data_IF_205099996977
#
_entry.id   IF_205099996977
#
_cell.length_a   1.000
_cell.length_b   1.000
_cell.length_c   1.000
_cell.angle_alpha   90.00
_cell.angle_beta   90.00
_cell.angle_gamma   90.00
#
_symmetry.space_group_name_H-M   'P 1'
#
loop_
_entity.id
_entity.type
_entity.pdbx_description
1 polymer ?
#
# COMPACT_ATOMS: atom_id res chain seq x y z
N UNK A 1 8.63 -36.90 -0.79
CA UNK A 1 10.29 -37.04 -0.39
C UNK A 1 10.97 -35.93 -0.59
N UNK A 2 10.99 -35.01 -0.21
CA UNK A 2 11.56 -33.49 -0.08
C UNK A 2 12.04 -33.29 1.33
N UNK A 3 13.24 -33.32 1.46
CA UNK A 3 13.87 -32.91 3.39
C UNK A 3 14.74 -31.41 2.55
N UNK A 4 14.30 -30.72 3.53
CA UNK A 4 14.71 -29.51 3.94
C UNK A 4 15.68 -29.30 4.38
N UNK A 5 17.05 -28.73 3.39
CA UNK A 5 18.49 -28.68 2.89
C UNK A 5 19.31 -28.17 4.47
N UNK A 6 18.64 -27.97 5.45
CA UNK A 6 19.13 -26.33 6.31
C UNK A 6 18.95 -26.28 7.76
N UNK A 7 18.54 -27.48 8.34
CA UNK A 7 19.56 -28.44 9.47
C UNK A 7 19.44 -29.94 9.84
N UNK A 8 20.82 -30.10 9.91
CA UNK A 8 20.60 -31.41 9.91
C UNK A 8 20.52 -32.11 11.70
N UNK A 9 19.57 -32.58 12.20
CA UNK A 9 19.28 -32.98 13.28
C UNK A 9 20.01 -33.59 14.48
N UNK A 10 20.95 -34.52 13.63
CA UNK A 10 21.83 -35.52 14.02
C UNK A 10 23.11 -34.96 15.27
N UNK A 11 23.03 -33.88 15.68
CA UNK A 11 24.12 -33.37 16.75
C UNK A 11 23.90 -32.88 18.21
N UNK A 12 22.40 -33.32 17.68
CA UNK A 12 22.80 -33.13 19.70
C UNK A 12 22.20 -34.11 20.22
N UNK A 13 23.55 -34.65 21.26
CA UNK A 13 23.70 -35.84 21.94
C UNK A 13 22.87 -35.58 23.04
N UNK A 14 21.63 -36.48 22.85
CA UNK A 14 21.10 -37.38 24.40
C UNK A 14 21.18 -38.65 24.48
N UNK A 15 21.85 -38.40 25.71
CA UNK A 15 22.09 -40.15 26.02
C UNK A 15 20.67 -41.01 26.39
N UNK A 16 20.95 -41.97 25.43
CA UNK A 16 19.66 -42.99 25.22
C UNK A 16 19.81 -43.97 26.85
N UNK A 17 19.11 -43.24 27.87
CA UNK A 17 18.78 -44.00 29.07
C UNK A 17 17.51 -43.33 30.05
N UNK A 18 16.60 -43.74 29.47
CA UNK A 18 15.27 -43.67 30.07
C UNK A 18 14.32 -43.66 29.58
N UNK A 19 13.68 -45.29 29.18
CA UNK A 19 12.72 -45.19 28.19
C UNK A 19 11.80 -45.03 29.92
N UNK A 20 10.90 -44.22 30.17
CA UNK A 20 9.74 -44.04 30.44
C UNK A 20 9.10 -43.53 29.44
N UNK A 21 8.21 -44.52 28.83
CA UNK A 21 7.05 -44.17 28.08
C UNK A 21 6.18 -43.81 28.70
N UNK A 22 6.00 -42.21 28.52
CA UNK A 22 5.20 -41.44 29.24
C UNK A 22 4.12 -42.00 28.29
N UNK A 23 2.85 -42.38 28.82
CA UNK A 23 1.19 -42.84 28.23
C UNK A 23 0.63 -41.68 28.77
N UNK A 24 0.88 -40.90 27.20
CA UNK A 24 0.19 -39.67 26.89
C UNK A 24 -1.63 -40.21 26.61
N UNK A 25 -2.60 -39.81 28.13
CA UNK A 25 -4.24 -39.93 27.99
C UNK A 25 -4.46 -39.78 26.85
N UNK A 26 -5.46 -40.57 26.28
CA UNK A 26 -5.99 -39.93 25.22
C UNK A 26 -7.01 -38.31 24.83
N UNK A 27 -7.31 -37.77 25.88
CA UNK A 27 -7.39 -36.16 25.75
C UNK A 27 -6.67 -35.74 25.58
N UNK A 28 -5.43 -36.02 25.59
CA UNK A 28 -3.97 -35.03 25.49
C UNK A 28 -3.57 -35.34 24.08
N UNK A 29 -4.01 -36.71 22.99
CA UNK A 29 -3.92 -35.77 22.16
C UNK A 29 -4.72 -35.61 20.82
N UNK A 30 -6.27 -35.06 21.12
CA UNK A 30 -6.89 -34.28 20.58
C UNK A 30 -6.75 -32.73 20.89
N UNK A 31 -6.07 -32.76 22.23
CA UNK A 31 -5.44 -31.07 22.24
C UNK A 31 -4.09 -30.69 21.77
N UNK A 32 -3.51 -31.80 21.48
CA UNK A 32 -1.97 -31.56 20.59
C UNK A 32 -2.59 -31.70 18.82
N UNK A 33 -3.48 -31.94 18.89
CA UNK A 33 -3.59 -32.29 17.12
C UNK A 33 -4.35 -31.06 17.03
N UNK A 34 -5.25 -30.36 17.75
CA UNK A 34 -5.87 -28.78 17.87
C UNK A 34 -4.53 -27.92 17.97
N UNK A 35 -3.98 -28.07 18.81
CA UNK A 35 -2.70 -26.86 19.26
C UNK A 35 -2.05 -27.23 17.69
N UNK A 36 -1.66 -28.44 17.16
CA UNK A 36 -0.70 -28.22 15.84
C UNK A 36 -1.06 -28.00 14.68
N UNK A 37 -2.87 -28.32 14.67
CA UNK A 37 -3.79 -27.17 13.63
C UNK A 37 -3.99 -25.72 13.72
N UNK A 38 -3.87 -25.22 14.95
CA UNK A 38 -3.83 -23.92 15.36
C UNK A 38 -2.21 -23.28 14.88
N UNK A 39 -1.25 -23.96 15.53
CA UNK A 39 0.18 -23.60 14.82
C UNK A 39 0.27 -23.45 13.18
N UNK A 40 -0.20 -24.58 12.77
CA UNK A 40 -0.14 -24.55 11.26
C UNK A 40 -0.93 -23.38 10.75
N UNK A 41 -2.21 -22.89 10.97
CA UNK A 41 -2.90 -21.62 10.51
C UNK A 41 -2.35 -20.46 11.10
N UNK A 42 -1.28 -20.45 12.09
CA UNK A 42 -0.54 -19.11 12.41
C UNK A 42 0.39 -19.26 11.43
N UNK A 43 1.28 -20.58 10.85
CA UNK A 43 2.70 -20.08 10.37
C UNK A 43 2.17 -19.84 9.03
N UNK A 44 0.58 -20.40 8.17
CA UNK A 44 0.05 -19.62 6.99
C UNK A 44 -0.30 -18.67 7.12
N UNK A 45 -0.80 -17.96 7.83
CA UNK A 45 -1.10 -16.28 8.26
C UNK A 45 0.06 -15.65 8.54
N UNK A 46 0.70 -16.04 9.01
CA UNK A 46 2.10 -15.10 8.89
C UNK A 46 2.44 -14.74 7.57
N UNK A 47 3.17 -16.01 6.77
CA UNK A 47 3.30 -16.39 5.65
C UNK A 47 2.83 -15.72 4.42
N UNK A 48 1.70 -15.55 4.90
CA UNK A 48 0.79 -14.70 3.88
C UNK A 48 0.78 -12.71 3.79
N UNK A 49 1.21 -12.40 4.95
CA UNK A 49 1.07 -11.39 5.68
C UNK A 49 2.50 -11.03 5.21
N UNK A 50 3.53 -12.08 5.07
CA UNK A 50 4.72 -11.68 4.35
C UNK A 50 4.87 -11.52 3.38
N UNK A 51 4.03 -12.51 2.23
CA UNK A 51 3.90 -12.19 0.96
C UNK A 51 3.47 -10.74 0.93
N UNK A 52 2.12 -10.47 1.20
CA UNK A 52 1.63 -9.09 0.95
C UNK A 52 2.53 -7.89 1.54
N UNK A 53 3.43 -8.29 2.39
CA UNK A 53 4.47 -7.03 2.81
C UNK A 53 5.85 -6.75 1.37
N UNK A 54 5.98 -7.98 0.85
CA UNK A 54 6.94 -8.38 -0.36
C UNK A 54 5.98 -7.47 -1.36
N UNK A 55 4.98 -7.76 -1.60
CA UNK A 55 3.98 -6.70 -2.13
C UNK A 55 3.93 -5.66 -2.69
N UNK A 56 4.04 -4.80 -1.17
CA UNK A 56 4.28 -3.77 -0.70
C UNK A 56 5.49 -3.17 -1.60
N UNK A 57 6.05 -3.70 -1.06
CA UNK A 57 7.90 -3.45 -1.85
C UNK A 57 8.08 -3.09 -3.24
N UNK A 58 7.70 -3.93 -3.83
CA UNK A 58 7.34 -3.78 -5.19
C UNK A 58 6.85 -2.70 -6.03
N UNK A 59 5.65 -2.95 -5.54
CA UNK A 59 5.02 -1.52 -6.08
C UNK A 59 5.57 -0.71 -5.06
N UNK A 60 5.80 -0.08 -4.03
CA UNK A 60 6.92 1.14 -3.56
C UNK A 60 7.80 1.16 -4.06
N UNK A 61 8.30 0.07 -4.67
CA UNK A 61 9.76 1.02 -5.13
C UNK A 61 9.49 1.18 -7.11
N UNK A 62 8.28 1.02 -7.60
CA UNK A 62 7.49 1.23 -9.24
C UNK A 62 7.67 2.90 -8.68
N UNK A 63 7.01 3.37 -7.73
CA UNK A 63 6.56 4.46 -7.14
C UNK A 63 7.93 5.62 -7.25
N UNK A 64 8.89 4.85 -6.47
CA UNK A 64 10.27 5.56 -5.70
C UNK A 64 11.18 5.67 -7.14
N UNK A 65 11.13 5.07 -8.18
CA UNK A 65 11.59 5.00 -9.24
C UNK A 65 11.31 6.25 -10.22
N UNK A 66 9.62 6.23 -10.60
CA UNK A 66 9.16 6.50 -11.18
C UNK A 66 9.19 8.24 -10.37
N UNK A 67 9.29 8.32 -9.21
CA UNK A 67 9.70 9.73 -9.08
C UNK A 67 11.04 10.08 -9.05
N UNK A 68 12.31 9.07 -9.44
CA UNK A 68 13.05 9.27 -10.16
C UNK A 68 13.28 9.96 -11.24
N UNK A 69 12.51 8.81 -12.02
CA UNK A 69 12.72 9.81 -13.53
C UNK A 69 11.91 10.69 -13.48
N UNK A 70 11.03 11.00 -12.91
CA UNK A 70 10.09 12.47 -13.48
C UNK A 70 11.17 13.84 -12.60
N UNK A 71 11.64 13.52 -11.47
CA UNK A 71 13.19 14.41 -11.22
C UNK A 71 14.22 14.94 -12.53
N UNK A 72 14.73 13.61 -13.02
CA UNK A 72 15.40 13.78 -13.96
C UNK A 72 14.78 14.61 -15.13
N UNK A 73 13.80 13.93 -15.83
CA UNK A 73 13.54 14.21 -17.19
C UNK A 73 12.75 15.34 -17.21
N UNK A 74 11.62 15.71 -15.96
CA UNK A 74 10.69 16.82 -16.11
C UNK A 74 11.32 17.86 -14.72
N UNK A 75 12.38 18.02 -14.35
CA UNK A 75 13.16 18.77 -12.98
C UNK A 75 11.83 18.71 -12.22
N UNK A 76 10.71 17.87 -11.83
CA UNK A 76 10.22 17.99 -10.71
C UNK A 76 9.59 16.66 -10.23
N UNK A 77 9.66 16.64 -8.73
CA UNK A 77 9.57 15.33 -8.09
C UNK A 77 7.51 15.17 -7.75
N UNK A 78 6.77 14.75 -8.95
CA UNK A 78 5.28 14.72 -8.72
C UNK A 78 4.63 14.03 -7.11
N UNK A 79 5.66 13.47 -6.82
CA UNK A 79 5.47 12.61 -5.08
C UNK A 79 6.01 13.40 -3.99
N UNK A 80 4.74 14.00 -3.52
CA UNK A 80 5.43 13.83 -1.83
C UNK A 80 6.08 13.57 -0.86
N UNK A 81 4.48 12.11 -0.66
CA UNK A 81 4.93 10.95 0.04
C UNK A 81 4.55 9.90 0.10
N UNK A 82 5.02 8.61 -0.07
CA UNK A 82 4.38 7.33 -0.14
C UNK A 82 4.13 6.66 0.82
N UNK A 83 3.43 6.25 1.37
CA UNK A 83 2.82 5.23 2.74
C UNK A 83 2.09 4.42 2.29
N UNK A 84 2.65 3.25 3.17
CA UNK A 84 1.92 1.85 2.50
C UNK A 84 1.63 1.16 4.08
N UNK A 85 0.53 -0.01 4.47
CA UNK A 85 -0.13 -0.01 5.41
C UNK A 85 -0.27 -1.63 4.47
N UNK A 86 -0.36 -2.51 5.78
CA UNK A 86 -0.80 -3.99 5.88
C UNK A 86 -1.95 -3.85 6.78
N UNK A 87 -2.71 -4.37 6.19
CA UNK A 87 -4.42 -4.22 6.83
C UNK A 87 -4.11 -4.93 8.15
N UNK A 88 -4.84 -4.46 9.44
CA UNK A 88 -4.30 -5.31 10.55
C UNK A 88 -5.64 -6.65 10.63
N UNK A 89 -5.04 -7.60 11.25
CA UNK A 89 -5.87 -9.08 11.77
C UNK A 89 -7.57 -8.75 11.73
N UNK A 90 -7.63 -7.37 12.52
CA UNK A 90 -8.90 -7.28 13.14
C UNK A 90 -9.52 -6.97 12.13
N UNK A 91 -9.72 -6.03 11.49
CA UNK A 91 -9.85 -5.56 9.95
C UNK A 91 -10.02 -6.52 8.87
N UNK A 92 -9.10 -7.67 8.90
CA UNK A 92 -9.69 -8.61 7.93
C UNK A 92 -10.63 -9.52 7.97
N UNK A 93 -10.49 -9.84 9.84
CA UNK A 93 -11.73 -10.67 10.07
C UNK A 93 -13.17 -9.84 9.64
N UNK A 94 -12.98 -8.52 10.19
CA UNK A 94 -14.14 -7.66 10.26
C UNK A 94 -14.81 -7.56 9.11
N UNK A 95 -13.91 -8.08 8.20
CA UNK A 95 -14.40 -7.56 6.57
C UNK A 95 -15.02 -8.76 5.80
N UNK A 96 -14.04 -10.03 6.09
CA UNK A 96 -14.85 -10.98 6.10
C UNK A 96 -15.70 -11.66 6.41
N UNK A 97 -16.43 -11.38 8.12
CA UNK A 97 -17.26 -11.84 8.56
C UNK A 97 -18.80 -10.96 8.23
N UNK A 98 -18.76 -9.68 7.23
CA UNK A 98 -19.33 -8.93 6.48
C UNK A 98 -19.60 -9.62 5.07
N UNK A 99 -18.69 -10.44 4.77
CA UNK A 99 -18.80 -11.17 3.64
C UNK A 99 -20.11 -12.50 3.66
N UNK A 100 -20.17 -13.12 5.44
CA UNK A 100 -20.15 -13.77 5.46
C UNK A 100 -19.33 -15.36 5.01
N UNK A 101 -18.15 -15.29 5.33
CA UNK A 101 -17.02 -16.14 5.04
C UNK A 101 -15.96 -16.57 6.37
N UNK A 102 -15.53 -17.38 6.34
CA UNK A 102 -14.70 -17.68 7.14
C UNK A 102 -13.31 -17.24 6.94
N UNK A 103 -13.13 -16.87 8.22
CA UNK A 103 -11.28 -16.67 8.14
C UNK A 103 -10.04 -17.41 8.22
N UNK A 104 -9.52 -17.84 6.79
CA UNK A 104 -9.17 -18.44 6.61
C UNK A 104 -8.14 -18.01 5.23
N UNK A 105 -6.72 -18.37 5.23
CA UNK A 105 -5.50 -17.58 3.81
C UNK A 105 -6.49 -17.39 2.84
N UNK A 106 -7.03 -18.91 2.42
CA UNK A 106 -7.71 -18.94 1.02
C UNK A 106 -8.82 -17.85 0.58
N UNK A 107 -9.29 -17.93 1.89
CA UNK A 107 -10.54 -16.65 1.31
C UNK A 107 -10.33 -14.93 1.89
N UNK A 108 -8.40 -14.96 2.15
CA UNK A 108 -8.37 -13.71 2.52
C UNK A 108 -7.60 -13.32 0.96
N UNK A 109 -6.70 -14.43 0.49
CA UNK A 109 -6.60 -14.40 -0.90
C UNK A 109 -7.26 -13.91 -1.93
N UNK A 110 -8.49 -14.78 -2.01
CA UNK A 110 -9.37 -14.74 -3.17
C UNK A 110 -10.39 -13.70 -3.22
N UNK A 111 -10.82 -13.20 -1.91
CA UNK A 111 -11.65 -12.28 -1.72
C UNK A 111 -11.27 -10.69 -1.04
N UNK A 112 -10.00 -10.55 -0.92
CA UNK A 112 -9.54 -9.36 -0.29
C UNK A 112 -7.94 -8.93 -1.16
N UNK A 113 -8.77 -7.54 -1.29
CA UNK A 113 -7.28 -7.21 -2.57
C UNK A 113 -7.00 -5.40 -2.18
N UNK A 114 -7.69 -5.63 -0.61
CA UNK A 114 -6.72 -4.35 0.16
C UNK A 114 -6.04 -4.87 1.33
N UNK A 115 -5.46 -6.35 1.34
CA UNK A 115 -4.77 -6.23 2.26
C UNK A 115 -3.21 -5.77 2.52
N UNK A 116 -2.89 -5.79 1.06
CA UNK A 116 -1.74 -4.56 0.86
C UNK A 116 -2.28 -3.15 0.57
N UNK A 117 -1.82 -2.19 0.98
CA UNK A 117 -2.06 -1.02 0.91
C UNK A 117 -0.65 0.25 0.64
N UNK A 118 -0.73 1.00 -0.60
CA UNK A 118 -0.10 1.84 -0.73
C UNK A 118 -0.60 3.33 -1.03
N UNK A 119 -0.53 3.95 -0.45
CA UNK A 119 -0.95 5.49 -0.50
C UNK A 119 0.33 6.66 -0.95
N UNK A 120 0.18 6.94 -2.17
CA UNK A 120 1.08 8.04 -3.08
C UNK A 120 0.20 9.35 -2.68
N UNK A 121 0.99 10.74 -2.44
CA UNK A 121 0.73 11.78 -2.24
C UNK A 121 1.44 12.59 -3.27
N UNK A 122 0.52 13.44 -4.32
CA UNK A 122 0.76 14.08 -5.15
C UNK A 122 0.81 15.74 -4.86
N UNK A 123 1.45 16.60 -5.63
CA UNK A 123 1.63 18.05 -5.13
C UNK A 123 0.37 18.27 -6.35
N UNK A 124 -0.31 17.59 -7.12
CA UNK A 124 -1.06 18.48 -8.01
C UNK A 124 -2.19 16.99 -8.58
N UNK A 125 -3.08 17.67 -9.30
CA UNK A 125 -4.29 16.36 -9.37
C UNK A 125 -3.98 15.49 -10.70
N UNK A 126 -3.11 16.81 -11.97
CA UNK A 126 -2.24 16.00 -13.00
C UNK A 126 -1.68 14.50 -13.17
N UNK A 127 -0.72 15.38 -11.58
CA UNK A 127 0.40 14.10 -11.65
C UNK A 127 -0.29 12.75 -10.74
N UNK A 128 -1.34 12.71 -10.45
CA UNK A 128 -2.20 12.17 -10.20
C UNK A 128 -2.72 10.53 -11.42
N UNK A 129 -2.71 11.09 -12.36
CA UNK A 129 -3.37 10.34 -13.55
C UNK A 129 -2.20 9.99 -14.51
N UNK A 130 -1.42 10.76 -14.86
CA UNK A 130 0.32 10.68 -15.24
C UNK A 130 1.02 9.37 -14.25
N UNK A 131 1.01 9.16 -12.89
CA UNK A 131 1.56 8.28 -12.39
C UNK A 131 1.05 7.05 -12.45
N UNK A 132 -0.46 7.50 -11.92
CA UNK A 132 -1.60 6.13 -12.12
C UNK A 132 -1.40 5.35 -13.73
N UNK A 133 -1.45 6.36 -14.63
CA UNK A 133 -0.76 5.61 -16.22
C UNK A 133 0.17 4.87 -16.42
N UNK A 134 1.61 5.62 -15.67
CA UNK A 134 2.75 5.31 -15.98
C UNK A 134 3.09 3.65 -15.14
N UNK A 135 2.33 3.48 -13.65
CA UNK A 135 2.27 2.55 -13.52
C UNK A 135 1.98 1.35 -13.78
N UNK A 136 0.22 1.73 -14.29
CA UNK A 136 -0.68 0.45 -15.24
C UNK A 136 0.09 0.25 -16.67
N UNK A 137 1.39 0.59 -17.32
CA UNK A 137 1.82 0.48 -18.38
C UNK A 137 3.17 0.35 -18.37
N UNK A 138 3.53 -0.13 -17.26
CA UNK A 138 4.66 -1.35 -16.73
C UNK A 138 4.28 -2.81 -17.04
N UNK A 139 5.15 -3.56 -17.92
CA UNK A 139 4.77 -5.00 -18.62
C UNK A 139 4.36 -5.92 -17.30
N UNK A 140 4.87 -5.53 -16.23
CA UNK A 140 4.46 -6.62 -14.61
C UNK A 140 3.80 -6.19 -14.08
N UNK A 141 2.59 -4.91 -14.17
CA UNK A 141 1.76 -4.74 -13.81
C UNK A 141 0.20 -5.01 -14.46
N UNK A 142 -0.65 -5.95 -13.82
CA UNK A 142 -2.17 -5.98 -14.49
C UNK A 142 -3.25 -4.94 -13.66
N UNK A 143 -3.58 -4.23 -14.19
CA UNK A 143 -4.81 -3.85 -13.20
C UNK A 143 -6.06 -4.66 -13.30
N UNK A 144 -6.22 -4.50 -12.03
CA UNK A 144 -7.51 -5.57 -11.59
C UNK A 144 -8.58 -4.86 -11.57
N UNK A 145 -8.87 -2.98 -11.22
CA UNK A 145 -9.93 -2.35 -10.98
C UNK A 145 -9.35 -1.18 -10.40
N UNK A 146 -10.43 0.08 -11.44
CA UNK A 146 -9.98 1.64 -11.20
C UNK A 146 -11.18 1.68 -10.50
N UNK A 147 -10.76 3.20 -9.61
CA UNK A 147 -11.91 3.89 -9.20
C UNK A 147 -11.84 5.28 -9.36
N UNK A 148 -12.10 6.22 -9.83
CA UNK A 148 -12.11 7.54 -10.11
C UNK A 148 -12.84 8.28 -8.70
N UNK A 149 -12.43 7.94 -7.59
CA UNK A 149 -13.14 9.46 -6.76
C UNK A 149 -13.06 11.05 -6.96
N UNK A 150 -11.90 11.08 -7.61
CA UNK A 150 -12.01 12.27 -7.97
C UNK A 150 -12.80 13.37 -8.97
N UNK A 151 -13.07 12.54 -9.96
CA UNK A 151 -14.41 12.84 -10.84
C UNK A 151 -15.81 12.48 -10.05
N UNK A 152 -15.84 11.56 -9.62
CA UNK A 152 -17.06 11.02 -8.95
C UNK A 152 -16.72 10.72 -7.50
N UNK A 153 -16.48 12.06 -6.58
CA UNK A 153 -16.61 12.43 -5.16
C UNK A 153 -17.96 11.09 -4.49
N UNK A 154 -17.35 10.44 -3.59
CA UNK A 154 -18.20 9.40 -2.92
C UNK A 154 -19.07 10.90 -1.96
N UNK A 155 -20.75 10.32 -0.95
CA UNK A 155 -21.14 11.57 -0.54
C UNK A 155 -21.25 12.44 0.31
N UNK A 156 -19.73 11.71 1.13
CA UNK A 156 -19.41 12.94 2.23
C UNK A 156 -18.21 13.34 1.82
N UNK A 157 -18.26 13.68 0.65
CA UNK A 157 -16.82 14.62 -0.18
C UNK A 157 -15.57 13.91 -0.35
N UNK A 158 -15.43 12.16 -0.12
CA UNK A 158 -14.13 11.98 -0.14
C UNK A 158 -13.78 12.28 -1.54
N UNK A 159 -12.23 12.06 -2.13
CA UNK A 159 -11.43 12.38 -3.46
C UNK A 159 -10.25 11.70 -2.97
N UNK A 160 -10.11 10.69 -3.97
CA UNK A 160 -9.03 9.86 -4.57
C UNK A 160 -8.93 9.28 -5.46
N UNK A 161 -7.88 9.16 -6.32
CA UNK A 161 -7.73 7.64 -7.39
C UNK A 161 -7.36 6.14 -6.81
N UNK A 162 -8.14 5.50 -6.79
CA UNK A 162 -7.80 4.06 -6.38
C UNK A 162 -7.85 2.92 -7.94
N UNK A 163 -6.73 2.85 -7.24
CA UNK A 163 -6.29 1.03 -8.48
C UNK A 163 -6.24 -0.01 -7.46
N UNK A 164 -6.51 -1.17 -7.69
CA UNK A 164 -6.21 -2.18 -7.63
C UNK A 164 -5.38 -2.96 -8.54
N UNK A 165 -4.35 -3.33 -8.58
CA UNK A 165 -3.12 -4.03 -9.30
C UNK A 165 -2.81 -5.30 -8.66
N UNK A 166 -2.20 -6.17 -9.50
CA UNK A 166 -1.34 -7.35 -9.64
C UNK A 166 -0.22 -6.88 -9.85
N UNK A 167 0.79 -7.50 -9.23
CA UNK A 167 2.35 -7.16 -9.39
C UNK A 167 2.75 -8.95 -8.96
N UNK A 168 3.69 -9.42 -9.49
CA UNK A 168 5.09 -10.58 -9.78
C UNK A 168 5.79 -9.96 -8.37
N UNK A 169 5.74 -11.38 -7.61
CA UNK A 169 6.93 -11.23 -5.99
C UNK A 169 7.48 -12.59 -5.87
N UNK A 170 8.32 -12.48 -6.45
CA UNK A 170 9.52 -13.69 -6.61
C UNK A 170 10.06 -14.27 -5.42
N UNK A 171 9.51 -14.94 -4.87
CA UNK A 171 10.01 -15.53 -3.88
C UNK A 171 11.38 -16.57 -4.14
N UNK A 172 11.88 -17.48 -3.16
CA UNK A 172 13.55 -18.59 -3.35
C UNK A 172 12.70 -19.80 -4.21
N UNK A 173 11.16 -19.98 -4.18
CA UNK A 173 10.68 -21.54 -4.54
C UNK A 173 9.91 -20.87 -5.65
N UNK A 174 8.84 -19.99 -5.47
CA UNK A 174 8.00 -20.10 -6.30
C UNK A 174 7.57 -18.09 -6.94
N UNK A 175 6.96 -18.08 -8.08
CA UNK A 175 6.50 -16.23 -8.38
C UNK A 175 4.85 -16.52 -8.05
N UNK A 176 4.52 -15.44 -7.20
CA UNK A 176 3.17 -15.18 -7.16
C UNK A 176 2.47 -13.91 -7.61
N UNK A 177 1.20 -14.04 -8.32
CA UNK A 177 0.59 -12.55 -8.21
C UNK A 177 -0.26 -12.00 -6.83
N UNK A 178 0.19 -11.19 -6.73
CA UNK A 178 -0.37 -10.14 -5.19
C UNK A 178 -0.53 -8.97 -5.84
N UNK A 179 -2.15 -9.13 -5.11
CA UNK A 179 -2.71 -7.49 -5.07
C UNK A 179 -2.48 -6.75 -3.81
N UNK A 180 -2.54 -5.60 -4.46
CA UNK A 180 -2.14 -4.49 -4.07
C UNK A 180 -3.38 -3.30 -4.48
N UNK A 181 -3.39 -2.47 -2.81
CA UNK A 181 -4.79 -1.30 -3.40
C UNK A 181 -3.66 -0.47 -3.33
N UNK A 182 -3.33 0.72 -4.58
CA UNK A 182 -2.74 1.82 -4.68
C UNK A 182 -3.85 3.29 -4.35
N UNK A 183 -3.69 3.85 -3.57
CA UNK A 183 -4.28 5.23 -3.51
C UNK A 183 -3.41 6.30 -3.80
N UNK A 184 -3.81 7.16 -4.87
CA UNK A 184 -3.24 8.34 -5.11
C UNK A 184 -4.17 9.24 -5.00
N UNK A 185 -3.55 11.21 -4.00
CA UNK A 185 -4.19 12.40 -3.83
C UNK A 185 -3.18 13.10 -3.79
N UNK A 186 -3.82 14.12 -4.13
CA UNK A 186 -3.23 15.46 -3.73
C UNK A 186 -2.97 15.38 -2.02
N UNK A 187 -1.99 16.31 -1.73
CA UNK A 187 -1.82 16.76 -0.30
C UNK A 187 -3.22 17.50 -0.01
N UNK A 188 -3.50 17.62 -0.51
CA UNK A 188 -5.52 18.67 -0.28
C UNK A 188 -5.96 17.31 0.56
N UNK A 189 -6.54 16.47 -0.49
CA UNK A 189 -7.07 15.49 -0.38
C UNK A 189 -6.64 14.52 0.36
N UNK A 190 -5.58 14.28 0.71
CA UNK A 190 -5.01 13.46 2.10
C UNK A 190 -4.85 14.19 3.41
N UNK A 191 -4.81 15.51 3.43
CA UNK A 191 -5.10 16.32 4.33
C UNK A 191 -7.02 15.86 4.75
N UNK A 192 -7.61 16.10 4.09
CA UNK A 192 -9.02 16.21 4.32
C UNK A 192 -9.69 14.48 4.70
N UNK A 193 -8.72 13.22 3.76
CA UNK A 193 -9.14 12.30 4.78
C UNK A 193 -8.90 11.62 5.39
N UNK A 194 -7.54 12.13 6.17
CA UNK A 194 -7.04 11.92 7.16
C UNK A 194 -7.89 12.46 8.68
N UNK A 195 -8.82 13.57 8.65
CA UNK A 195 -9.14 14.15 9.19
C UNK A 195 -10.46 13.46 9.62
N UNK A 196 -11.28 13.18 8.84
CA UNK A 196 -12.45 12.20 8.21
C UNK A 196 -12.40 11.16 9.15
N UNK A 197 -10.85 10.35 8.91
CA UNK A 197 -11.14 9.19 9.58
C UNK A 197 -11.20 9.41 10.98
N UNK A 198 -10.11 10.09 11.25
CA UNK A 198 -10.17 10.71 13.02
C UNK A 198 -11.61 11.51 13.53
N UNK A 199 -12.16 11.96 12.84
CA UNK A 199 -13.77 12.70 13.48
C UNK A 199 -14.76 11.20 13.32
N UNK A 200 -14.77 10.32 12.47
CA UNK A 200 -15.35 8.67 12.27
C UNK A 200 -15.03 8.22 13.48
N UNK A 201 -13.57 7.91 14.24
CA UNK A 201 -13.47 7.00 14.90
C UNK A 201 -13.72 7.50 16.30
N UNK A 202 -14.70 8.70 16.43
CA UNK A 202 -15.24 9.57 17.80
C UNK A 202 -16.39 9.03 17.65
N UNK A 203 -16.97 7.96 18.41
CA UNK A 203 -18.42 7.52 17.98
C UNK A 203 -19.44 7.63 18.77
N UNK A 204 -20.62 8.41 18.36
CA UNK A 204 -21.76 8.74 18.72
C UNK A 204 -21.73 10.47 18.83
N UNK A 205 -21.42 11.13 18.18
CA UNK A 205 -21.61 12.44 18.23
C UNK A 205 -23.04 12.99 17.83
N UNK A 206 -24.15 13.78 18.75
CA UNK A 206 -25.43 14.37 17.97
C UNK A 206 -24.94 15.41 16.65
N UNK A 207 -25.52 15.00 15.96
CA UNK A 207 -25.61 16.41 15.23
C UNK A 207 -25.01 15.29 13.81
N UNK A 208 -25.27 14.02 13.72
CA UNK A 208 -23.94 13.47 12.45
C UNK A 208 -24.37 14.30 11.33
N UNK A 209 -25.19 14.08 10.66
CA UNK A 209 -25.87 15.01 9.35
C UNK A 209 -25.41 16.31 9.26
N UNK A 210 -25.08 16.84 10.13
CA UNK A 210 -24.73 18.36 10.24
C UNK A 210 -22.93 18.25 10.24
N UNK A 211 -22.68 17.63 10.59
CA UNK A 211 -21.03 17.20 10.66
C UNK A 211 -20.53 16.41 9.34
N UNK A 212 -21.52 15.96 8.73
CA UNK A 212 -21.72 15.18 7.59
C UNK A 212 -21.51 16.22 6.25
N UNK A 213 -22.60 17.23 6.27
CA UNK A 213 -22.77 18.46 5.78
C UNK A 213 -21.51 19.28 5.53
N UNK A 214 -20.97 19.22 7.14
CA UNK A 214 -19.64 20.50 6.99
C UNK A 214 -18.31 19.94 6.50
N UNK A 215 -18.28 18.74 6.35
CA UNK A 215 -17.31 17.58 6.02
C UNK A 215 -17.16 17.87 4.35
N UNK A 216 -18.54 17.92 4.02
CA UNK A 216 -18.43 17.69 2.46
C UNK A 216 -18.53 19.00 2.05
N UNK A 217 -18.80 20.17 2.40
CA UNK A 217 -18.36 21.51 2.26
C UNK A 217 -16.75 22.06 2.39
N UNK A 218 -16.23 21.22 3.19
CA UNK A 218 -14.90 21.52 3.37
C UNK A 218 -14.62 20.72 1.81
N UNK A 219 -14.72 19.49 1.69
CA UNK A 219 -14.00 18.67 0.72
C UNK A 219 -14.08 19.73 -0.59
N UNK A 220 -15.05 20.62 -0.86
CA UNK A 220 -15.41 20.84 -1.91
C UNK A 220 -14.72 22.56 -2.18
N UNK A 221 -14.78 23.03 -1.07
CA UNK A 221 -13.71 23.87 -0.91
C UNK A 221 -12.11 23.68 -0.98
N UNK A 222 -11.40 22.30 -0.27
CA UNK A 222 -10.22 21.90 -0.78
C UNK A 222 -10.37 21.46 -2.16
N UNK A 223 -11.28 21.02 -3.09
CA UNK A 223 -11.09 20.29 -4.36
C UNK A 223 -11.14 21.58 -5.64
N UNK A 224 -11.76 23.02 -4.84
CA UNK A 224 -11.81 24.65 -5.17
C UNK A 224 -10.22 25.39 -5.43
N UNK A 225 -9.57 24.59 -3.67
CA UNK A 225 -8.04 24.92 -3.60
C UNK A 225 -7.32 24.39 -4.39
N UNK A 226 -7.04 22.98 -5.15
CA UNK A 226 -6.63 22.36 -5.25
C UNK A 226 -6.24 22.87 -7.03
N UNK A 227 -7.41 23.07 -7.05
CA UNK A 227 -7.29 23.59 -8.97
C UNK A 227 -6.77 25.02 -9.22
N UNK A 228 -7.42 25.68 -8.09
CA UNK A 228 -6.26 27.09 -8.01
C UNK A 228 -4.51 26.61 -7.96
N UNK A 229 -4.91 26.39 -7.33
CA UNK A 229 -3.06 25.58 -7.24
C UNK A 229 -2.41 25.48 -8.20
N UNK A 230 -3.06 24.23 -9.03
CA UNK A 230 -2.97 23.69 -10.34
C UNK A 230 -2.77 24.87 -11.68
N UNK A 231 -3.86 26.00 -11.62
CA UNK A 231 -3.92 26.84 -12.12
C UNK A 231 -2.64 27.74 -12.23
N UNK A 232 -2.51 28.34 -10.99
CA UNK A 232 -1.66 29.04 -10.39
C UNK A 232 0.60 28.43 -11.21
N UNK A 233 0.34 27.36 -11.07
CA UNK A 233 1.56 26.50 -11.70
C UNK A 233 1.37 26.37 -13.34
N UNK A 234 0.36 26.18 -13.71
CA UNK A 234 0.13 26.74 -15.27
C UNK A 234 0.69 27.70 -15.88
N UNK A 235 0.29 29.08 -15.01
CA UNK A 235 0.72 30.07 -14.98
C UNK A 235 2.14 30.82 -14.81
N UNK A 236 2.78 30.01 -14.43
CA UNK A 236 3.93 29.74 -14.04
C UNK A 236 5.20 28.93 -14.85
N UNK A 237 4.68 28.36 -15.39
CA UNK A 237 5.17 26.90 -16.38
C UNK A 237 4.91 27.63 -17.82
N UNK A 238 4.44 28.41 -18.35
CA UNK A 238 3.99 29.46 -19.12
C UNK A 238 4.40 30.44 -19.42
N UNK A 239 4.63 31.26 -18.18
CA UNK A 239 6.04 32.47 -18.45
C UNK A 239 6.82 32.31 -18.74
N UNK A 240 7.39 33.19 -20.16
CA UNK A 240 8.00 33.36 -21.15
C UNK A 240 9.40 33.74 -20.66
N UNK A 241 9.47 33.78 -19.34
CA UNK A 241 11.06 34.10 -18.25
C UNK A 241 11.58 32.62 -17.31
N UNK A 242 10.92 31.52 -18.03
CA UNK A 242 11.54 30.36 -17.48
C UNK A 242 13.06 30.29 -17.95
N UNK A 243 14.09 30.20 -17.26
CA UNK A 243 15.38 29.24 -17.74
C UNK A 243 15.44 28.38 -18.84
N UNK A 244 16.29 29.19 -19.76
CA UNK A 244 16.02 27.61 -21.14
C UNK A 244 16.11 26.22 -20.19
N UNK A 245 16.27 25.37 -21.02
CA UNK A 245 17.08 23.81 -20.70
C UNK A 245 18.45 24.27 -20.91
N UNK A 246 18.98 24.83 -21.36
CA UNK A 246 20.56 25.09 -21.43
C UNK A 246 21.07 24.92 -20.26
N UNK A 247 20.29 26.75 -19.95
CA UNK A 247 20.54 27.54 -18.19
C UNK A 247 20.19 26.22 -17.48
N UNK A 248 19.39 25.78 -17.42
CA UNK A 248 19.14 24.81 -16.18
C UNK A 248 20.31 23.41 -16.10
N UNK A 249 20.51 22.88 -17.40
CA UNK A 249 21.55 22.04 -17.17
C UNK A 249 22.86 22.89 -17.10
N UNK A 250 23.20 24.01 -17.25
CA UNK A 250 24.48 24.37 -17.04
C UNK A 250 24.62 24.49 -14.98
N UNK A 251 23.26 24.90 -14.90
CA UNK A 251 23.17 24.76 -13.23
C UNK A 251 23.46 23.48 -12.57
N UNK A 252 22.76 22.60 -13.22
CA UNK A 252 22.92 21.27 -12.65
C UNK A 252 24.32 20.64 -12.94
N UNK A 253 24.88 21.13 -13.83
CA UNK A 253 26.68 20.55 -14.14
C UNK A 253 27.19 21.10 -13.33
N UNK A 254 27.20 22.18 -12.93
CA UNK A 254 27.79 22.99 -11.75
C UNK A 254 27.64 22.38 -9.88
N UNK A 255 26.57 22.29 -9.67
CA UNK A 255 26.21 21.55 -8.62
C UNK A 255 26.74 20.46 -8.55
N UNK A 256 26.49 19.46 -9.65
CA UNK A 256 27.26 17.98 -9.91
C UNK A 256 28.74 18.36 -9.38
N UNK A 257 29.57 19.80 -9.97
CA UNK A 257 30.87 19.57 -10.00
C UNK A 257 31.43 20.11 -8.46
N UNK A 258 30.40 20.85 -7.82
CA UNK A 258 30.58 21.05 -6.80
C UNK A 258 30.26 19.65 -5.46
N UNK A 259 29.76 18.54 -5.81
CA UNK A 259 29.39 17.76 -4.73
C UNK A 259 30.36 16.77 -4.61
N UNK A 260 30.82 16.82 -6.34
CA UNK A 260 32.35 15.79 -6.37
C UNK A 260 33.87 16.25 -5.80
N UNK A 261 33.81 17.60 -5.71
CA UNK A 261 34.97 18.65 -5.01
C UNK A 261 35.35 18.55 -3.33
N UNK A 262 34.27 17.87 -2.86
CA UNK A 262 34.11 17.85 -1.21
C UNK A 262 34.82 16.67 -0.67
#
# INVERSE_FOLDING_TARGET
MSGNPFFPLDELGFDAEENQMMVIPKVDKEIYEQRRKMAGTMVDYKEMRMRYSCAIKEVRTKFDVLNSEFNVRYQRNPITSINSRLKSSASIMEKLNRKGLPFTVENVEENLHDVAGIRVVCSYVDDIYVLAQALAQQDDITVIRRKDYIRNPKPNGYRSYHMIVSVPVFFSDQTREMAVEVQIRTIAMDFWACLEHQLKYKQEVPNQAEIVQSLTTCAEQIAAIDEQMWQVRQQIESSEDLPTEEEILMEKLRKIDIAVGE
#
